data_IF_155606236004
#
_entry.id   IF_155606236004
#
_cell.length_a   1.000
_cell.length_b   1.000
_cell.length_c   1.000
_cell.angle_alpha   90.00
_cell.angle_beta   90.00
_cell.angle_gamma   90.00
#
_symmetry.space_group_name_H-M   'P 1'
#
loop_
_entity.id
_entity.type
_entity.pdbx_description
1 polymer ?
#
# COMPACT_ATOMS: atom_id res chain seq x y z
N UNK A 1 17.67 10.69 -3.23
CA UNK A 1 16.70 9.91 -2.90
C UNK A 1 15.72 9.91 -1.92
N UNK A 2 14.50 10.92 -1.80
CA UNK A 2 14.04 10.77 -0.28
C UNK A 2 12.76 9.60 -0.56
N UNK A 3 12.91 9.03 0.59
CA UNK A 3 12.25 7.32 0.51
C UNK A 3 10.26 7.89 1.59
N UNK A 4 10.38 8.98 0.82
CA UNK A 4 9.23 10.10 1.22
C UNK A 4 7.52 8.77 1.73
N UNK A 5 7.52 7.90 0.54
CA UNK A 5 6.47 6.53 0.82
C UNK A 5 6.89 6.10 1.70
N UNK A 6 8.07 5.33 1.44
CA UNK A 6 8.18 4.39 2.85
C UNK A 6 7.70 5.02 4.03
N UNK A 7 8.37 6.20 4.55
CA UNK A 7 8.50 6.84 5.84
C UNK A 7 7.10 7.12 6.30
N UNK A 8 5.95 7.29 5.01
CA UNK A 8 4.96 7.41 5.31
C UNK A 8 4.26 6.39 5.87
N UNK A 9 4.18 4.97 5.18
CA UNK A 9 4.20 3.44 5.30
C UNK A 9 4.83 3.46 6.56
N UNK A 10 5.55 3.70 7.13
CA UNK A 10 6.11 3.31 8.62
C UNK A 10 5.49 4.02 9.87
N UNK A 11 5.19 5.56 9.54
CA UNK A 11 4.81 6.80 10.38
C UNK A 11 3.15 6.22 10.22
N UNK A 12 2.38 5.46 9.03
CA UNK A 12 1.14 5.10 9.67
C UNK A 12 0.35 4.10 9.24
N UNK A 13 1.57 2.88 8.79
CA UNK A 13 0.74 1.35 8.03
C UNK A 13 1.47 0.65 8.82
N UNK A 14 2.81 0.57 9.93
CA UNK A 14 3.48 0.21 10.59
C UNK A 14 3.71 0.42 12.09
N UNK A 15 3.18 1.55 12.01
CA UNK A 15 2.68 2.25 13.52
C UNK A 15 1.02 1.77 14.29
N UNK A 16 0.83 0.89 15.11
CA UNK A 16 -0.03 0.26 15.71
C UNK A 16 -0.78 1.14 16.08
N UNK A 17 -0.11 2.29 16.69
CA UNK A 17 -1.24 3.33 17.27
C UNK A 17 -1.90 4.69 16.61
N UNK A 18 -1.75 4.34 15.05
CA UNK A 18 -2.74 5.06 14.21
C UNK A 18 -3.87 4.36 13.78
N UNK A 19 -5.04 4.99 13.31
CA UNK A 19 -6.43 4.72 13.61
C UNK A 19 -5.91 4.34 11.77
N UNK A 20 -5.28 3.66 11.61
CA UNK A 20 -5.41 3.09 9.98
C UNK A 20 -5.36 2.01 8.99
N UNK A 21 -5.50 0.98 7.84
CA UNK A 21 -4.99 0.11 7.89
C UNK A 21 -3.84 -0.20 8.59
N UNK A 22 -3.60 -1.44 9.31
CA UNK A 22 -2.34 -1.89 9.63
C UNK A 22 -1.54 -3.25 9.13
N UNK A 23 -0.64 -2.92 8.58
CA UNK A 23 0.39 -4.27 8.26
C UNK A 23 0.21 -5.03 9.04
N UNK A 24 0.72 -6.26 9.50
CA UNK A 24 0.67 -7.41 10.34
C UNK A 24 2.20 -7.70 9.92
N UNK A 25 3.05 -7.67 8.42
CA UNK A 25 4.19 -7.99 8.00
C UNK A 25 5.03 -6.91 8.58
N UNK A 26 6.48 -7.50 8.77
CA UNK A 26 7.43 -6.20 8.91
C UNK A 26 7.65 -5.34 7.67
N UNK A 27 8.57 -4.27 7.93
CA UNK A 27 9.01 -3.68 6.51
C UNK A 27 9.59 -4.09 5.57
N UNK A 28 10.71 -5.56 6.12
CA UNK A 28 11.33 -6.49 5.14
C UNK A 28 10.56 -6.91 4.08
N UNK A 29 9.93 -7.70 4.82
CA UNK A 29 8.26 -8.41 3.76
C UNK A 29 7.93 -7.53 3.18
N UNK A 30 7.57 -6.26 3.91
CA UNK A 30 6.43 -5.14 2.74
C UNK A 30 7.29 -4.68 1.60
N UNK A 31 8.80 -4.24 2.20
CA UNK A 31 9.49 -4.12 0.74
C UNK A 31 9.69 -5.33 -0.25
N UNK A 32 9.76 -5.99 -0.10
CA UNK A 32 9.91 -7.34 -0.72
C UNK A 32 9.24 -7.44 -2.10
N UNK A 33 7.55 -7.40 -1.38
CA UNK A 33 6.25 -7.64 -2.17
C UNK A 33 6.38 -6.17 -2.90
N UNK A 34 6.64 -5.45 -2.27
CA UNK A 34 6.38 -4.04 -3.48
C UNK A 34 7.31 -4.00 -4.65
N UNK A 35 8.99 -4.22 -4.55
CA UNK A 35 9.94 -5.41 -5.88
C UNK A 35 8.95 -6.41 -6.38
N UNK A 36 8.30 -7.04 -5.84
CA UNK A 36 7.63 -8.30 -6.69
C UNK A 36 7.54 -8.11 -7.88
N UNK A 37 7.85 -8.82 -9.07
CA UNK A 37 7.37 -8.38 -10.25
C UNK A 37 5.80 -8.43 -10.47
N UNK A 38 5.27 -9.60 -9.81
CA UNK A 38 3.67 -9.64 -10.05
C UNK A 38 3.31 -8.34 -9.42
N UNK A 39 3.66 -7.81 -8.64
CA UNK A 39 3.14 -6.17 -7.88
C UNK A 39 3.23 -5.29 -8.52
N UNK A 40 4.51 -5.32 -9.74
CA UNK A 40 4.69 -4.42 -10.39
C UNK A 40 4.17 -4.69 -11.32
N UNK A 41 3.71 -5.96 -12.12
CA UNK A 41 3.24 -5.93 -13.28
C UNK A 41 1.85 -6.05 -13.48
N UNK A 42 1.12 -5.48 -12.20
CA UNK A 42 -0.13 -5.84 -11.54
C UNK A 42 -0.95 -4.35 -12.32
N UNK A 43 -1.89 -4.56 -12.86
CA UNK A 43 -2.52 -3.45 -13.70
C UNK A 43 -2.94 -2.50 -13.04
N UNK A 44 -3.10 -1.02 -13.47
CA UNK A 44 -3.42 0.37 -12.73
C UNK A 44 -5.21 0.15 -13.02
N UNK A 45 -5.67 -0.22 -11.29
CA UNK A 45 -7.67 -0.12 -11.22
C UNK A 45 -7.56 0.58 -11.49
N UNK A 46 -7.37 2.02 -10.70
CA UNK A 46 -7.80 3.97 -11.16
C UNK A 46 -6.57 4.77 -10.86
N UNK A 47 -7.00 5.87 -11.09
CA UNK A 47 -6.26 6.93 -11.27
C UNK A 47 -7.07 8.31 -10.23
N UNK A 48 -6.05 8.66 -9.45
CA UNK A 48 -6.83 9.66 -8.38
C UNK A 48 -6.40 10.55 -8.68
N UNK A 49 -6.74 11.70 -9.01
CA UNK A 49 -6.42 12.82 -8.57
C UNK A 49 -5.81 13.49 -7.48
N UNK A 50 -4.73 13.99 -7.26
CA UNK A 50 -4.36 14.77 -5.56
C UNK A 50 -3.38 15.57 -6.13
N UNK A 51 -3.52 16.38 -5.24
CA UNK A 51 -2.82 18.19 -5.14
C UNK A 51 -1.68 18.19 -5.71
N UNK A 52 -0.84 17.23 -5.86
CA UNK A 52 0.47 16.63 -6.24
C UNK A 52 0.20 16.01 -7.67
N UNK A 53 -0.91 15.49 -8.02
CA UNK A 53 -0.92 15.36 -9.24
C UNK A 53 -1.45 13.67 -9.13
N UNK A 54 -1.40 12.76 -10.16
CA UNK A 54 -2.07 11.50 -10.36
C UNK A 54 -1.66 10.73 -9.57
N UNK A 55 -2.19 10.15 -8.93
CA UNK A 55 -2.10 8.68 -8.47
C UNK A 55 -2.82 7.54 -8.85
N UNK A 56 -1.48 6.28 -9.00
CA UNK A 56 -1.71 5.12 -9.89
C UNK A 56 -2.08 4.18 -8.92
N UNK A 57 -2.88 3.54 -8.81
CA UNK A 57 -3.96 2.89 -7.55
C UNK A 57 -3.51 1.20 -8.76
N UNK A 58 -2.79 0.54 -7.66
CA UNK A 58 -2.90 -1.08 -7.82
C UNK A 58 -3.61 -1.75 -6.55
N UNK A 59 -4.55 -2.46 -7.12
CA UNK A 59 -4.77 -3.27 -5.87
C UNK A 59 -4.19 -5.23 -6.20
N UNK A 60 -3.71 -5.66 -5.19
CA UNK A 60 -3.01 -7.07 -5.37
C UNK A 60 -3.50 -7.87 -4.46
N UNK A 61 -4.07 -9.41 -4.57
CA UNK A 61 -4.23 -10.15 -4.00
C UNK A 61 -3.16 -10.92 -3.61
N UNK A 62 -2.34 -11.00 -2.24
CA UNK A 62 -1.27 -11.79 -1.88
C UNK A 62 -1.37 -12.72 -1.71
N UNK A 63 -2.54 -13.38 -1.81
CA UNK A 63 -2.77 -14.48 -1.23
C UNK A 63 -2.52 -15.18 0.14
N UNK A 64 -1.84 -14.57 0.85
CA UNK A 64 -2.30 -15.14 2.29
C UNK A 64 -2.37 -13.45 3.34
N UNK A 65 -3.04 -13.49 4.85
CA UNK A 65 -3.09 -11.96 4.93
C UNK A 65 -1.74 -11.45 5.48
N UNK A 66 -1.53 -10.17 5.03
CA UNK A 66 -0.91 -9.33 5.57
C UNK A 66 -1.30 -8.02 6.68
N UNK A 67 -1.96 -7.65 6.71
CA UNK A 67 -2.79 -6.95 7.95
C UNK A 67 -4.12 -6.49 8.29
N UNK A 68 -4.78 -5.40 8.25
CA UNK A 68 -5.90 -5.41 8.92
C UNK A 68 -6.33 -4.40 7.66
N UNK A 69 -7.65 -4.29 6.95
CA UNK A 69 -8.00 -3.08 6.33
C UNK A 69 -9.30 -1.77 7.28
N UNK A 70 -8.90 -1.23 7.89
CA UNK A 70 -9.60 -0.17 8.39
C UNK A 70 -11.06 0.02 7.95
N UNK A 71 -11.19 -0.05 6.45
CA UNK A 71 -12.67 0.26 5.98
C UNK A 71 -13.22 -1.06 5.91
N UNK A 72 -12.66 -1.83 6.41
CA UNK A 72 -13.82 -3.15 6.41
C UNK A 72 -13.32 -3.77 8.04
N UNK A 73 -13.87 -2.34 8.82
CA UNK A 73 -13.58 -3.10 10.09
C UNK A 73 -12.47 -3.13 10.64
N UNK A 74 -11.72 -3.02 10.33
CA UNK A 74 -10.18 -3.73 11.10
C UNK A 74 -10.40 -5.59 10.15
N UNK A 75 -10.93 -5.73 9.87
CA UNK A 75 -10.85 -7.19 8.82
C UNK A 75 -9.57 -7.52 8.74
N UNK A 76 -9.00 -8.78 8.81
CA UNK A 76 -7.83 -9.74 8.01
C UNK A 76 -7.99 -9.38 6.85
N UNK A 77 -6.89 -8.79 6.01
CA UNK A 77 -6.82 -8.91 4.60
C UNK A 77 -5.47 -9.41 3.95
N UNK A 78 -5.77 -10.49 2.37
CA UNK A 78 -4.67 -10.16 1.77
C UNK A 78 -4.39 -9.35 0.72
N UNK A 79 -5.06 -8.27 0.52
CA UNK A 79 -5.13 -7.03 -0.74
C UNK A 79 -4.13 -6.04 0.04
N UNK A 80 -3.02 -5.85 -1.07
CA UNK A 80 -2.30 -4.95 -0.90
C UNK A 80 -2.71 -3.91 -1.82
N UNK A 81 -3.20 -2.73 -1.45
CA UNK A 81 -2.94 -1.68 -2.42
C UNK A 81 -2.15 -0.47 -2.63
N UNK A 82 -1.09 -0.50 -3.67
CA UNK A 82 0.01 0.22 -3.65
C UNK A 82 -0.70 1.46 -4.46
N UNK A 83 0.09 2.95 -3.78
CA UNK A 83 -0.34 4.14 -4.92
C UNK A 83 1.20 4.68 -5.51
N UNK A 84 0.82 4.41 -6.76
CA UNK A 84 2.47 5.34 -7.32
C UNK A 84 2.21 7.08 -7.70
N UNK A 85 3.30 7.59 -8.17
CA UNK A 85 3.11 8.71 -9.05
C UNK A 85 3.31 8.39 -10.45
N UNK A 86 2.88 9.55 -11.51
CA UNK A 86 3.50 9.18 -12.72
C UNK A 86 4.62 8.65 -13.38
N UNK A 87 5.99 8.52 -12.23
CA UNK A 87 7.06 8.14 -12.55
C UNK A 87 6.89 6.95 -12.05
N UNK A 88 6.58 6.16 -11.04
CA UNK A 88 6.44 5.12 -10.67
C UNK A 88 6.87 5.30 -9.16
N UNK A 89 7.31 6.09 -8.46
CA UNK A 89 7.64 6.93 -7.37
C UNK A 89 6.47 6.24 -6.42
N UNK A 90 7.01 5.25 -5.67
CA UNK A 90 6.01 5.19 -4.12
C UNK A 90 5.65 6.14 -3.74
N UNK A 91 4.43 6.14 -3.10
CA UNK A 91 3.50 7.73 -2.78
C UNK A 91 2.87 6.87 -1.41
N UNK A 92 2.68 5.49 -1.29
CA UNK A 92 1.84 4.70 -0.16
C UNK A 92 1.74 3.47 -0.31
N UNK A 93 1.44 2.46 0.26
CA UNK A 93 0.80 1.25 0.06
C UNK A 93 0.33 0.86 1.73
N UNK A 94 -0.55 -0.27 1.33
CA UNK A 94 -1.46 -0.28 2.65
C UNK A 94 -2.37 -1.60 2.71
N UNK A 95 -2.54 -2.35 3.68
CA UNK A 95 -3.92 -3.25 3.34
C UNK A 95 -4.89 -3.33 3.43
N UNK A 96 -5.82 -3.87 2.74
CA UNK A 96 -7.02 -3.53 1.98
C UNK A 96 -6.99 -2.90 0.78
N UNK A 97 -8.51 -2.64 0.77
CA UNK A 97 -8.94 -1.84 -0.84
C UNK A 97 -8.96 -0.19 -0.22
N UNK A 98 -9.12 0.40 -1.46
CA UNK A 98 -9.49 1.97 -1.63
C UNK A 98 -10.70 1.94 -1.97
N UNK A 99 -11.37 2.88 -0.95
CA UNK A 99 -12.90 2.87 -0.62
C UNK A 99 -13.09 4.27 -1.30
#
# INVERSE_FOLDING_TARGET
MTNDGMEHINDRHLDPSVNASQFSIGEGDLRSLLQDPNTISTPITREIPSADGIRYVREIDVGKTIGTDKYSNGQPTSVLTVLTDKYGNLVTAFPGKLK
#
